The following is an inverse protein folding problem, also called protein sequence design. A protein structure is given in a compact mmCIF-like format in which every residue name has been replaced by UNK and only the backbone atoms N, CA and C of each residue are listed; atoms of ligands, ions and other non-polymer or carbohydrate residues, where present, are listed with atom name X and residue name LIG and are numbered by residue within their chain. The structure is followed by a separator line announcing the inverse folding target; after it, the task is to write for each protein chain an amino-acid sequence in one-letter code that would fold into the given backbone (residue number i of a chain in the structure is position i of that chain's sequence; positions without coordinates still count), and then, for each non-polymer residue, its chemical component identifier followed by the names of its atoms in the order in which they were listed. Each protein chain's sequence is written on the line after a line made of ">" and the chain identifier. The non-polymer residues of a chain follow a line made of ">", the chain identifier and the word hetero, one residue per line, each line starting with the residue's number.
data_IF_693019318652
#
_entry.id   IF_693019318652
#
_cell.length_a   1.000
_cell.length_b   1.000
_cell.length_c   1.000
_cell.angle_alpha   90.00
_cell.angle_beta   90.00
_cell.angle_gamma   90.00
#
_symmetry.space_group_name_H-M   'P 1'
#
loop_
_entity.id
_entity.type
_entity.pdbx_description
1 polymer ?
#
# COMPACT_ATOMS: atom_id res chain seq x y z
N UNK A 1 -13.96 -5.03 -4.89
CA UNK A 1 -13.16 -3.88 -5.57
C UNK A 1 -12.19 -4.90 -6.56
N UNK A 2 -11.87 -4.33 -8.03
CA UNK A 2 -10.42 -4.98 -8.37
C UNK A 2 -9.63 -3.60 -9.18
N UNK A 3 -8.15 -3.69 -8.33
CA UNK A 3 -7.40 -2.69 -8.41
C UNK A 3 -6.43 -3.04 -9.75
N UNK A 4 -6.72 -1.97 -11.14
CA UNK A 4 -6.20 -2.17 -12.22
C UNK A 4 -5.13 -1.09 -12.64
N UNK A 5 -4.84 -0.74 -11.56
CA UNK A 5 -3.36 0.49 -11.25
C UNK A 5 -1.88 -0.25 -11.50
N UNK A 6 -1.12 1.11 -11.68
CA UNK A 6 -0.10 0.99 -12.82
C UNK A 6 0.94 1.01 -11.16
N UNK A 7 0.54 1.22 -9.77
CA UNK A 7 0.59 0.98 -8.87
C UNK A 7 -0.11 1.27 -7.39
N UNK A 8 0.13 1.03 -6.67
CA UNK A 8 -0.97 1.47 -5.31
C UNK A 8 0.09 2.51 -4.55
N UNK A 9 -0.54 3.59 -3.66
CA UNK A 9 -0.26 4.65 -2.98
C UNK A 9 -0.79 4.32 -1.88
N UNK A 10 -0.22 4.68 -0.69
CA UNK A 10 -0.55 4.69 0.91
C UNK A 10 -0.29 6.12 1.22
N UNK A 11 -1.34 6.76 1.78
CA UNK A 11 -1.69 8.18 2.20
C UNK A 11 -1.74 8.57 3.60
N UNK A 12 -1.13 10.16 3.99
CA UNK A 12 -1.71 10.19 5.02
C UNK A 12 -2.20 11.65 4.97
N UNK A 13 -3.38 12.44 4.85
CA UNK A 13 -3.28 13.64 5.02
C UNK A 13 -2.82 14.16 3.03
N UNK A 14 -3.46 13.57 2.52
CA UNK A 14 -2.59 13.04 0.81
C UNK A 14 -1.28 12.99 0.76
N UNK A 15 -0.22 12.87 1.31
CA UNK A 15 1.22 12.82 1.60
C UNK A 15 1.33 11.08 1.41
N UNK A 16 2.45 11.10 0.37
CA UNK A 16 2.84 9.69 0.12
C UNK A 16 3.69 8.95 0.96
N UNK A 17 3.30 7.83 1.82
CA UNK A 17 4.01 7.24 2.47
C UNK A 17 5.11 6.11 2.22
N UNK A 18 4.03 5.41 1.08
CA UNK A 18 4.51 4.19 0.58
C UNK A 18 3.71 4.05 -0.94
N UNK A 19 4.86 3.78 -1.79
CA UNK A 19 3.84 3.01 -3.30
C UNK A 19 4.69 1.96 -3.74
N UNK A 20 4.08 1.31 -4.43
CA UNK A 20 4.29 -0.20 -4.39
C UNK A 20 3.89 -0.39 -6.15
N UNK A 21 4.71 -0.66 -6.82
CA UNK A 21 4.22 -0.47 -8.47
C UNK A 21 4.74 -1.65 -8.79
N UNK A 22 3.37 -1.66 -9.90
CA UNK A 22 3.02 -3.33 -10.81
C UNK A 22 4.51 -3.58 -11.51
N UNK A 23 5.82 -4.59 -11.04
CA UNK A 23 6.27 -5.42 -11.90
C UNK A 23 6.40 -6.67 -11.80
N UNK A 24 4.95 -7.05 -12.30
CA UNK A 24 4.63 -8.41 -12.93
C UNK A 24 5.50 -8.71 -14.11
N UNK A 25 5.77 -7.53 -14.99
CA UNK A 25 6.83 -7.84 -15.95
C UNK A 25 8.23 -8.24 -15.33
N UNK A 26 8.72 -8.88 -14.40
CA UNK A 26 10.01 -9.31 -13.63
C UNK A 26 9.35 -10.12 -13.05
N UNK A 27 8.23 -10.68 -12.63
CA UNK A 27 8.01 -12.09 -12.28
C UNK A 27 6.97 -11.87 -10.53
N UNK A 28 7.22 -10.47 -10.37
CA UNK A 28 6.77 -9.89 -8.98
C UNK A 28 5.03 -9.63 -9.03
N UNK A 29 4.49 -10.94 -8.02
CA UNK A 29 3.19 -10.55 -8.01
C UNK A 29 2.12 -9.16 -7.68
N UNK A 30 1.30 -8.69 -8.25
CA UNK A 30 0.93 -7.76 -7.98
C UNK A 30 -1.02 -7.93 -7.68
N UNK A 31 -1.51 -7.19 -7.19
CA UNK A 31 -2.81 -7.61 -7.09
C UNK A 31 -4.14 -6.80 -7.69
N UNK A 32 -4.03 -7.28 -8.79
CA UNK A 32 -4.42 -6.89 -9.91
C UNK A 32 -5.84 -7.74 -10.75
N UNK A 33 -5.89 -8.91 -9.78
CA UNK A 33 -6.79 -9.65 -10.70
C UNK A 33 -8.02 -10.25 -9.68
N UNK A 34 -7.58 -9.91 -8.15
CA UNK A 34 -8.71 -10.48 -7.00
C UNK A 34 -9.63 -9.62 -6.68
N UNK A 35 -10.81 -9.80 -6.27
CA UNK A 35 -11.37 -8.43 -6.21
C UNK A 35 -11.52 -8.27 -4.39
N UNK A 36 -11.00 -7.33 -3.80
CA UNK A 36 -10.81 -7.28 -2.45
C UNK A 36 -11.73 -6.12 -1.82
N UNK A 37 -12.22 -6.73 -0.45
CA UNK A 37 -13.52 -5.61 0.70
C UNK A 37 -12.49 -4.87 1.33
N UNK A 38 -13.10 -3.81 2.06
CA UNK A 38 -12.21 -2.69 2.31
C UNK A 38 -12.57 -3.56 4.33
N UNK A 39 -11.62 -3.55 5.01
CA UNK A 39 -12.00 -3.90 6.29
C UNK A 39 -11.11 -3.07 7.25
N UNK A 40 -11.85 -2.97 8.65
CA UNK A 40 -11.32 -2.25 9.68
C UNK A 40 -11.93 -3.17 11.11
N UNK A 41 -10.76 -2.90 11.93
CA UNK A 41 -10.99 -3.46 13.08
C UNK A 41 -10.05 -3.26 14.13
N UNK A 42 -10.43 -3.03 15.75
CA UNK A 42 -9.57 -2.92 16.90
C UNK A 42 -10.04 -3.80 17.03
N UNK A 43 -8.44 -4.66 18.13
CA UNK A 43 -8.26 -5.83 18.21
C UNK A 43 -6.65 -6.03 19.11
N UNK A 44 -6.44 -7.25 19.91
CA UNK A 44 -5.55 -7.31 21.17
C UNK A 44 -4.30 -8.21 20.18
N UNK A 45 -3.38 -7.10 19.97
CA UNK A 45 -2.10 -7.71 18.72
C UNK A 45 -0.79 -7.99 19.94
N UNK A 46 -0.87 -7.83 21.24
CA UNK A 46 0.19 -8.33 22.56
C UNK A 46 1.70 -8.96 22.06
N UNK A 47 1.69 -9.75 21.52
CA UNK A 47 2.45 -10.75 20.74
C UNK A 47 3.43 -9.89 19.86
N UNK A 48 3.19 -8.98 19.08
CA UNK A 48 4.12 -8.52 18.24
C UNK A 48 4.20 -6.41 17.52
N UNK A 49 2.69 -6.23 18.07
CA UNK A 49 1.96 -4.91 17.76
C UNK A 49 3.21 -3.90 18.45
N UNK A 50 3.25 -3.82 19.83
CA UNK A 50 4.33 -2.75 21.16
C UNK A 50 5.75 -3.45 21.18
N UNK A 51 6.58 -2.77 20.61
CA UNK A 51 8.02 -2.90 20.53
C UNK A 51 8.60 -4.41 20.45
N UNK A 52 7.55 -4.89 19.64
CA UNK A 52 8.05 -6.44 18.91
C UNK A 52 7.44 -7.19 20.29
N UNK A 53 6.13 -6.68 20.74
CA UNK A 53 5.55 -7.59 21.51
C UNK A 53 5.77 -7.43 22.68
N UNK A 54 7.10 -6.81 23.57
CA UNK A 54 7.46 -6.49 24.89
C UNK A 54 6.76 -5.61 25.58
N UNK A 55 5.89 -4.70 24.89
CA UNK A 55 5.36 -4.35 25.90
C UNK A 55 3.76 -4.51 25.94
N UNK A 56 3.15 -5.37 26.88
CA UNK A 56 1.73 -5.82 26.87
C UNK A 56 0.28 -4.96 26.98
N UNK A 57 -0.61 -5.18 26.65
CA UNK A 57 -2.19 -4.13 26.83
C UNK A 57 -2.39 -4.05 28.34
N UNK A 58 -2.64 -3.00 28.52
CA UNK A 58 -2.78 -2.81 30.02
C UNK A 58 -4.13 -2.49 30.33
N UNK A 59 -5.11 -3.36 30.26
CA UNK A 59 -7.11 -3.95 30.36
C UNK A 59 -7.25 -3.08 31.73
N UNK A 60 -6.42 -1.89 32.10
CA UNK A 60 -7.11 -1.42 33.50
C UNK A 60 -7.67 -0.01 32.78
N UNK A 61 -6.74 0.29 31.44
CA UNK A 61 -6.75 1.74 30.76
C UNK A 61 -8.28 1.53 29.85
N UNK A 62 -9.23 0.03 29.83
CA UNK A 62 -10.03 -0.26 28.77
C UNK A 62 -11.40 1.19 29.31
N UNK A 63 -12.07 1.39 28.20
CA UNK A 63 -12.32 1.00 26.64
C UNK A 63 -10.89 1.78 25.78
N UNK A 64 -10.62 1.22 25.04
CA UNK A 64 -9.59 1.76 23.92
C UNK A 64 -11.35 1.80 22.89
N UNK A 65 -11.02 3.19 22.81
CA UNK A 65 -11.82 3.58 21.54
C UNK A 65 -11.23 3.78 20.15
N UNK A 66 -11.56 3.52 19.13
CA UNK A 66 -11.33 3.95 17.62
C UNK A 66 -12.76 4.62 16.94
N UNK A 67 -12.23 6.12 16.15
CA UNK A 67 -13.40 6.32 15.77
C UNK A 67 -12.91 6.41 14.59
N UNK A 68 -13.99 6.17 13.86
CA UNK A 68 -14.06 6.30 12.06
C UNK A 68 -14.69 7.55 11.39
N UNK A 69 -14.37 8.04 10.33
CA UNK A 69 -15.81 9.18 9.66
C UNK A 69 -15.37 9.00 7.96
N UNK A 70 -15.85 9.82 7.56
CA UNK A 70 -15.81 9.73 6.23
C UNK A 70 -15.66 8.33 5.32
N UNK A 71 -16.43 7.48 4.87
CA UNK A 71 -16.77 5.68 4.70
C UNK A 71 -17.05 6.07 3.22
N UNK A 72 -16.09 6.54 2.66
CA UNK A 72 -16.42 7.17 1.06
C UNK A 72 -15.91 6.19 0.14
N UNK A 73 -15.99 5.30 -0.86
CA UNK A 73 -15.73 4.22 -1.14
C UNK A 73 -15.81 4.63 -2.29
N UNK A 74 -14.69 4.91 -3.71
CA UNK A 74 -14.63 5.39 -4.92
C UNK A 74 -14.15 4.56 -5.70
N UNK A 75 -14.60 3.30 -6.48
CA UNK A 75 -13.88 2.07 -6.79
C UNK A 75 -14.97 1.78 -7.88
N UNK A 76 -14.05 0.45 -8.77
CA UNK A 76 -15.22 -0.35 -9.34
C UNK A 76 -15.51 -1.44 -8.71
N UNK A 77 -17.22 -1.94 -8.72
CA UNK A 77 -17.83 -2.36 -7.78
C UNK A 77 -17.77 -4.27 -8.59
N UNK A 78 -17.29 -4.71 -7.83
CA UNK A 78 -17.42 -6.08 -8.67
C UNK A 78 -18.59 -7.20 -7.81
N UNK A 79 -19.07 -7.76 -8.15
CA UNK A 79 -20.51 -8.43 -7.36
C UNK A 79 -19.53 -10.30 -7.01
N UNK A 80 -20.05 -10.11 -5.58
CA UNK A 80 -19.26 -11.61 -5.19
C UNK A 80 -19.51 -12.99 -5.87
N UNK A 81 -21.37 -12.66 -6.63
CA UNK A 81 -21.50 -14.22 -7.25
C UNK A 81 -20.44 -14.58 -8.08
N UNK A 82 -19.58 -13.38 -9.51
CA UNK A 82 -18.75 -13.95 -10.20
C UNK A 82 -17.52 -14.08 -9.41
N UNK A 83 -17.59 -15.39 -9.19
CA UNK A 83 -16.67 -16.12 -8.94
C UNK A 83 -15.15 -16.29 -10.13
N UNK A 84 -15.79 -15.74 -11.23
CA UNK A 84 -14.68 -15.69 -12.24
C UNK A 84 -13.97 -13.97 -12.06
N UNK A 85 -12.68 -14.20 -11.63
CA UNK A 85 -12.01 -13.56 -11.75
C UNK A 85 -11.73 -12.93 -13.06
N UNK A 86 -11.81 -13.26 -14.50
CA UNK A 86 -11.74 -13.03 -15.29
C UNK A 86 -13.31 -12.33 -16.10
N UNK A 87 -14.21 -12.22 -15.59
CA UNK A 87 -15.42 -11.79 -15.77
C UNK A 87 -15.34 -10.06 -15.13
N UNK A 88 -14.69 -9.71 -13.57
CA UNK A 88 -14.72 -8.80 -12.76
C UNK A 88 -13.30 -8.01 -13.51
N UNK A 89 -12.30 -8.41 -13.91
CA UNK A 89 -11.78 -7.95 -14.94
C UNK A 89 -11.85 -7.16 -15.20
N UNK A 90 -12.85 -8.14 -16.62
CA UNK A 90 -13.32 -7.10 -18.04
C UNK A 90 -14.16 -5.75 -17.98
N UNK A 91 -15.20 -6.22 -16.43
CA UNK A 91 -16.11 -4.98 -16.11
C UNK A 91 -15.00 -3.94 -15.33
N UNK A 92 -14.25 -3.66 -14.95
CA UNK A 92 -13.42 -2.86 -14.43
C UNK A 92 -12.19 -2.64 -15.53
N UNK A 93 -11.33 -3.69 -16.46
CA UNK A 93 -10.51 -3.22 -17.25
C UNK A 93 -10.88 -2.75 -18.50
N UNK A 94 -12.35 -1.87 -18.96
CA UNK A 94 -12.60 -1.20 -19.93
C UNK A 94 -11.45 -0.39 -20.69
N UNK A 95 -11.25 -0.68 -21.61
CA UNK A 95 -10.36 0.23 -22.32
C UNK A 95 -10.45 1.57 -22.79
N UNK A 96 -11.64 2.22 -22.45
CA UNK A 96 -12.67 3.11 -22.31
C UNK A 96 -12.27 3.77 -20.60
N UNK A 97 -11.93 5.06 -20.81
CA UNK A 97 -11.31 6.12 -19.72
C UNK A 97 -12.29 6.49 -18.85
N UNK A 98 -13.22 5.11 -18.16
CA UNK A 98 -14.33 5.10 -17.38
C UNK A 98 -14.56 5.34 -15.85
N UNK A 99 -13.13 5.96 -15.57
CA UNK A 99 -12.71 5.95 -14.02
C UNK A 99 -11.68 6.71 -13.89
N UNK A 100 -11.51 8.02 -13.10
CA UNK A 100 -10.72 8.88 -12.88
C UNK A 100 -9.72 8.87 -12.60
N UNK A 101 -9.62 7.46 -11.84
CA UNK A 101 -7.95 7.10 -11.23
C UNK A 101 -7.61 6.25 -12.46
N UNK A 102 -7.81 6.02 -13.62
CA UNK A 102 -7.25 5.22 -15.08
C UNK A 102 -6.69 6.45 -15.70
N UNK A 103 -6.50 7.89 -15.81
CA UNK A 103 -6.00 8.62 -16.29
C UNK A 103 -3.82 8.98 -15.79
N UNK A 104 -3.86 8.88 -16.83
CA UNK A 104 -2.05 8.45 -17.53
C UNK A 104 -1.43 9.35 -16.14
N UNK A 105 -1.74 10.46 -15.80
CA UNK A 105 -0.94 10.96 -14.72
C UNK A 105 -0.78 10.88 -13.64
N UNK A 106 -2.07 9.82 -12.64
CA UNK A 106 -1.85 8.89 -11.84
C UNK A 106 -1.01 7.68 -11.46
N UNK A 107 -0.57 7.16 -12.60
CA UNK A 107 0.05 5.97 -12.58
C UNK A 107 1.75 6.24 -12.81
N UNK A 108 1.69 7.43 -11.89
CA UNK A 108 3.11 8.25 -11.48
C UNK A 108 3.21 8.83 -10.23
N UNK A 109 3.88 9.37 -9.58
CA UNK A 109 3.89 10.20 -8.37
C UNK A 109 4.26 11.28 -9.20
N UNK A 110 3.81 13.08 -8.87
CA UNK A 110 4.22 14.22 -8.95
C UNK A 110 5.98 13.97 -8.41
N UNK A 111 6.38 15.11 -8.88
CA UNK A 111 7.83 15.62 -8.36
C UNK A 111 7.32 16.36 -6.77
N UNK A 112 6.42 16.73 -6.38
CA UNK A 112 6.22 17.11 -5.10
C UNK A 112 6.11 16.10 -4.28
N UNK A 113 5.02 14.91 -4.67
CA UNK A 113 4.56 13.82 -4.22
C UNK A 113 6.49 13.14 -3.79
N UNK A 114 7.03 12.79 -4.69
CA UNK A 114 8.10 12.45 -4.79
C UNK A 114 9.29 12.98 -3.76
N UNK A 115 9.07 14.00 -3.36
CA UNK A 115 10.17 14.95 -2.55
C UNK A 115 8.83 14.73 -1.03
N UNK A 116 7.69 14.67 -0.99
CA UNK A 116 7.29 14.44 0.01
C UNK A 116 7.49 13.09 0.75
N UNK A 117 7.29 12.06 -0.22
CA UNK A 117 7.96 10.49 -0.06
C UNK A 117 9.28 10.37 0.37
N UNK A 118 10.07 11.09 -0.24
CA UNK A 118 11.63 10.94 -0.03
C UNK A 118 12.03 11.65 1.64
N UNK A 119 11.15 12.59 1.61
CA UNK A 119 10.69 13.03 3.18
C UNK A 119 10.43 12.51 3.72
N UNK A 120 9.22 11.71 4.05
CA UNK A 120 8.39 10.38 4.85
C UNK A 120 10.18 9.88 5.06
N UNK A 121 10.04 9.03 4.19
CA UNK A 121 11.31 7.82 4.12
C UNK A 121 12.69 8.52 4.85
N UNK A 122 12.95 9.43 5.14
CA UNK A 122 14.23 10.46 5.58
C UNK A 122 13.92 10.62 7.07
N UNK A 123 12.64 10.85 7.17
CA UNK A 123 12.32 11.67 9.27
C UNK A 123 11.94 10.74 9.86
N UNK A 124 10.66 9.67 9.22
CA UNK A 124 9.68 8.54 9.59
C UNK A 124 9.68 7.13 9.70
N UNK A 125 10.55 6.92 8.86
CA UNK A 125 10.70 5.58 8.46
C UNK A 125 11.82 4.98 9.27
N UNK A 126 10.93 4.20 10.45
CA UNK A 126 11.71 3.33 11.41
C UNK A 126 11.73 1.91 11.13
N UNK A 127 11.13 1.80 10.04
CA UNK A 127 11.40 -0.05 9.53
C UNK A 127 10.86 0.02 8.00
N UNK A 128 11.63 -0.59 7.67
CA UNK A 128 11.50 -1.03 5.80
C UNK A 128 12.55 -2.37 5.60
N UNK A 129 11.65 -3.00 5.02
CA UNK A 129 11.54 -4.68 4.67
C UNK A 129 12.70 -4.74 3.43
N UNK A 130 12.69 -3.42 2.49
CA UNK A 130 13.66 -3.19 1.59
C UNK A 130 15.33 -3.60 2.00
N UNK A 131 15.59 -2.61 3.55
CA UNK A 131 16.94 -2.69 3.98
C UNK A 131 17.33 -3.61 4.91
N UNK A 132 16.16 -4.73 5.97
CA UNK A 132 15.75 -5.79 6.40
C UNK A 132 17.04 -6.66 5.79
N UNK A 133 18.10 -6.86 5.92
CA UNK A 133 19.48 -7.80 5.67
C UNK A 133 19.32 -8.88 6.75
N UNK A 134 18.60 -8.70 7.78
CA UNK A 134 18.38 -10.37 8.42
C UNK A 134 17.40 -11.00 8.35
N UNK A 135 15.83 -10.30 8.17
CA UNK A 135 15.12 -10.97 7.35
C UNK A 135 15.16 -11.15 5.86
N UNK A 136 15.81 -10.43 4.57
CA UNK A 136 16.00 -10.73 3.31
C UNK A 136 17.94 -10.82 3.30
N UNK A 137 18.71 -11.67 3.31
CA UNK A 137 19.62 -11.52 2.92
C UNK A 137 19.98 -11.85 1.56
N UNK A 138 19.09 -11.92 0.59
CA UNK A 138 18.93 -11.26 -0.63
C UNK A 138 17.40 -10.41 -1.05
N UNK A 139 17.57 -8.90 -1.26
CA UNK A 139 17.07 -7.57 -1.43
C UNK A 139 16.36 -8.03 -2.38
N UNK A 140 14.57 -8.16 -1.94
CA UNK A 140 13.59 -8.18 -2.64
C UNK A 140 13.71 -7.63 -3.85
N UNK A 141 13.24 -8.48 -5.27
CA UNK A 141 13.34 -7.56 -6.28
C UNK A 141 12.77 -6.66 -7.03
N UNK A 142 11.27 -5.99 -6.03
CA UNK A 142 10.58 -5.26 -6.27
C UNK A 142 11.65 -3.98 -5.41
N UNK A 143 12.58 -4.27 -4.69
CA UNK A 143 13.49 -3.03 -3.93
C UNK A 143 14.46 -2.14 -4.51
N UNK A 144 15.17 -3.45 -5.84
CA UNK A 144 16.16 -2.95 -6.46
C UNK A 144 15.81 -1.85 -7.68
N UNK A 145 14.34 -1.11 -7.20
CA UNK A 145 14.17 0.47 -7.43
C UNK A 145 13.90 1.22 -6.43
N UNK A 146 13.95 2.13 -6.06
CA UNK A 146 14.06 3.91 -5.32
C UNK A 146 15.65 3.28 -4.87
N UNK A 147 16.60 2.67 -5.25
CA UNK A 147 18.04 2.26 -5.11
C UNK A 147 18.67 3.97 -5.38
N UNK A 148 17.82 4.62 -5.66
CA UNK A 148 18.57 6.29 -6.00
C UNK A 148 18.85 6.79 -5.02
N UNK A 149 18.35 6.63 -3.24
CA UNK A 149 18.25 6.75 -2.32
C UNK A 149 19.89 6.70 -1.92
N UNK A 150 20.33 5.76 -2.61
CA UNK A 150 21.96 5.27 -2.10
C UNK A 150 23.08 6.10 -1.94
N UNK A 151 22.87 7.32 -3.45
CA UNK A 151 23.68 8.21 -3.50
C UNK A 151 23.45 9.68 -3.19
N UNK A 152 22.03 9.79 -2.09
CA UNK A 152 22.32 11.07 -1.17
C UNK A 152 22.97 10.81 -0.28
N UNK A 153 23.40 9.88 0.38
CA UNK A 153 23.33 9.39 2.28
C UNK A 153 24.68 8.89 1.94
N UNK A 154 25.75 10.26 1.35
CA UNK A 154 27.23 9.97 1.12
C UNK A 154 28.29 11.04 0.92
N UNK A 155 27.67 12.43 1.11
CA UNK A 155 28.00 13.14 1.00
C UNK A 155 28.04 14.08 2.57
#
# INVERSE_FOLDING_TARGET
>A
MVLLQKLHRFLVDETPIRVHTNMEHRGIPFPKDQAMGVYSSIWNADDWATQGGRVKTNWSHAPFIATYKAFEINACECPIVSSKSVENLKRCSSNEKKYWWDEPNLGVLSLHQSHQLMWVRAKHMVYDYCADTARFPVMPAECVHHSHHKLVLKN
#
